data_IF_683588666770
#
_entry.id   IF_683588666770
#
_cell.length_a   1.000
_cell.length_b   1.000
_cell.length_c   1.000
_cell.angle_alpha   90.00
_cell.angle_beta   90.00
_cell.angle_gamma   90.00
#
_symmetry.space_group_name_H-M   'P 1'
#
loop_
_entity.id
_entity.type
_entity.pdbx_description
1 polymer ?
#
# COMPACT_ATOMS: atom_id res chain seq x y z
N UNK A 1 -25.44 -40.42 43.27
CA UNK A 1 -25.01 -39.86 41.56
C UNK A 1 -24.50 -38.44 42.09
N UNK A 2 -23.65 -38.02 41.48
CA UNK A 2 -22.88 -37.27 42.00
C UNK A 2 -23.06 -35.91 40.39
N UNK A 3 -24.02 -34.88 40.94
CA UNK A 3 -24.25 -34.01 39.42
C UNK A 3 -23.09 -33.13 39.33
N UNK A 4 -22.77 -33.39 37.63
CA UNK A 4 -21.42 -32.44 37.28
C UNK A 4 -22.22 -31.47 36.77
N UNK A 5 -21.83 -30.22 37.78
CA UNK A 5 -22.84 -28.74 37.22
C UNK A 5 -21.76 -28.93 35.79
N UNK A 6 -22.49 -27.59 34.70
CA UNK A 6 -22.15 -26.67 33.74
C UNK A 6 -21.09 -26.39 33.98
N UNK A 7 -19.95 -25.92 33.30
CA UNK A 7 -19.24 -24.48 33.71
C UNK A 7 -19.84 -23.83 33.21
N UNK A 8 -20.97 -23.60 32.16
CA UNK A 8 -22.11 -21.98 32.01
C UNK A 8 -22.89 -22.14 33.38
N UNK A 9 -23.19 -23.12 34.78
CA UNK A 9 -24.06 -22.73 35.70
C UNK A 9 -22.91 -21.96 36.52
N UNK A 10 -21.82 -22.49 36.47
CA UNK A 10 -20.34 -21.85 37.48
C UNK A 10 -20.59 -20.05 37.15
N UNK A 11 -20.60 -19.67 36.02
CA UNK A 11 -20.98 -18.74 35.18
C UNK A 11 -21.89 -17.47 35.77
N UNK A 12 -22.78 -18.32 36.08
CA UNK A 12 -24.09 -17.78 36.36
C UNK A 12 -24.19 -17.53 37.28
N UNK A 13 -24.11 -18.75 38.76
CA UNK A 13 -23.94 -18.53 39.94
C UNK A 13 -22.61 -17.56 40.03
N UNK A 14 -21.58 -17.15 39.65
CA UNK A 14 -20.76 -15.80 39.76
C UNK A 14 -21.36 -14.60 39.27
N UNK A 15 -22.50 -14.55 38.40
CA UNK A 15 -22.68 -13.72 38.08
C UNK A 15 -23.92 -12.79 38.85
N UNK A 16 -24.29 -13.66 39.69
CA UNK A 16 -25.89 -13.66 40.98
C UNK A 16 -25.66 -13.14 41.71
N UNK A 17 -23.88 -13.38 42.39
CA UNK A 17 -23.56 -13.34 43.73
C UNK A 17 -22.62 -11.88 43.97
N UNK A 18 -22.45 -10.94 43.28
CA UNK A 18 -21.72 -9.92 43.42
C UNK A 18 -22.86 -8.80 43.84
N UNK A 19 -22.58 -8.62 45.47
CA UNK A 19 -23.34 -7.56 45.88
C UNK A 19 -22.36 -6.47 45.82
N UNK A 20 -23.05 -5.25 45.70
CA UNK A 20 -22.64 -4.06 45.53
C UNK A 20 -21.73 -3.24 46.57
N UNK A 21 -20.55 -2.50 45.94
CA UNK A 21 -19.76 -1.44 46.20
C UNK A 21 -18.53 -1.92 46.09
N UNK A 22 -17.73 -0.76 45.23
CA UNK A 22 -16.98 0.06 45.74
C UNK A 22 -16.55 0.68 44.69
N UNK A 23 -16.69 2.23 45.08
CA UNK A 23 -16.57 3.44 43.97
C UNK A 23 -14.49 3.35 43.69
N UNK A 24 -14.21 3.79 42.45
CA UNK A 24 -13.22 4.14 42.44
C UNK A 24 -13.23 4.89 40.84
N UNK A 25 -12.57 6.23 40.36
CA UNK A 25 -13.61 7.61 39.66
C UNK A 25 -13.59 7.77 38.64
N UNK A 26 -13.85 8.26 38.13
CA UNK A 26 -14.73 8.92 36.11
C UNK A 26 -13.19 9.51 35.79
N UNK A 27 -12.56 8.69 35.25
CA UNK A 27 -11.61 9.34 33.88
C UNK A 27 -11.73 9.53 32.89
N UNK A 28 -12.37 9.74 31.59
CA UNK A 28 -12.68 9.83 30.63
C UNK A 28 -11.45 9.56 29.52
N UNK A 29 -11.01 8.87 28.64
CA UNK A 29 -10.28 8.39 27.56
C UNK A 29 -9.20 9.59 27.61
N UNK A 30 -7.87 9.40 27.75
CA UNK A 30 -7.06 9.77 27.35
C UNK A 30 -6.37 8.86 25.79
N UNK A 31 -6.22 9.70 24.65
CA UNK A 31 -5.99 9.28 23.94
C UNK A 31 -4.47 8.69 23.70
N UNK A 32 -4.35 7.88 24.70
CA UNK A 32 -2.83 6.90 23.82
C UNK A 32 -2.96 6.26 22.68
N UNK A 33 -1.61 7.24 21.59
CA UNK A 33 -1.05 6.76 20.43
C UNK A 33 -1.11 7.60 19.62
N UNK A 34 -0.64 9.01 19.38
CA UNK A 34 0.04 10.12 19.13
C UNK A 34 0.54 9.47 17.85
N UNK A 35 -0.05 9.29 17.11
CA UNK A 35 0.71 8.89 15.70
C UNK A 35 1.91 9.92 15.44
N UNK A 36 3.33 9.48 15.48
CA UNK A 36 4.34 10.28 15.51
C UNK A 36 4.17 10.69 13.88
N UNK A 37 3.73 11.99 13.25
CA UNK A 37 3.85 12.38 12.04
C UNK A 37 5.30 12.23 11.75
N UNK A 38 5.58 11.12 11.42
CA UNK A 38 6.79 11.34 10.14
C UNK A 38 6.59 12.80 9.73
N UNK A 39 7.66 13.72 10.34
CA UNK A 39 8.05 14.93 9.17
C UNK A 39 8.11 14.38 7.76
N UNK A 40 7.46 14.43 7.17
CA UNK A 40 7.39 14.12 5.91
C UNK A 40 8.80 14.88 5.32
N UNK A 41 10.05 14.78 4.99
CA UNK A 41 11.05 15.29 4.72
C UNK A 41 10.44 16.16 3.37
N UNK A 42 10.60 17.35 3.86
CA UNK A 42 10.40 18.36 2.90
C UNK A 42 10.50 18.53 1.73
N UNK A 43 9.15 17.79 0.74
CA UNK A 43 9.24 17.63 -0.64
C UNK A 43 9.70 19.03 -1.65
N UNK A 44 11.14 18.43 -1.80
CA UNK A 44 11.89 18.92 -2.80
C UNK A 44 11.09 18.07 -3.73
N UNK A 45 10.35 18.72 -4.37
CA UNK A 45 8.89 18.65 -5.67
C UNK A 45 10.25 18.57 -6.66
N UNK A 46 10.44 17.26 -7.00
CA UNK A 46 11.50 16.77 -8.13
C UNK A 46 10.38 16.84 -9.46
N UNK A 47 10.54 17.49 -10.46
CA UNK A 47 9.56 17.59 -11.23
C UNK A 47 9.30 16.42 -12.01
N UNK A 48 10.11 15.28 -11.95
CA UNK A 48 9.70 13.67 -12.16
C UNK A 48 8.82 13.22 -11.18
N UNK A 49 8.49 13.92 -10.39
CA UNK A 49 7.86 13.25 -8.79
C UNK A 49 6.41 13.54 -9.59
N UNK A 50 6.37 15.01 -9.58
CA UNK A 50 4.84 15.62 -10.25
C UNK A 50 4.44 14.62 -11.39
N UNK A 51 5.25 14.80 -12.49
CA UNK A 51 4.97 13.68 -13.94
C UNK A 51 4.36 12.85 -13.70
N UNK A 52 5.02 11.94 -12.72
CA UNK A 52 4.50 10.38 -12.49
C UNK A 52 3.32 10.63 -11.41
N UNK A 53 2.78 11.23 -10.51
CA UNK A 53 1.75 11.87 -9.86
C UNK A 53 0.40 12.05 -10.66
N UNK A 54 0.80 13.01 -12.12
CA UNK A 54 -0.27 13.37 -12.66
C UNK A 54 -0.20 12.73 -13.96
N UNK A 55 0.66 11.66 -14.49
CA UNK A 55 0.12 10.57 -15.40
C UNK A 55 -1.04 9.80 -15.16
N UNK A 56 -1.64 9.23 -16.10
CA UNK A 56 -2.95 8.44 -15.68
C UNK A 56 -2.88 7.22 -17.08
N UNK A 57 -3.24 6.34 -16.40
CA UNK A 57 -2.95 4.66 -16.84
C UNK A 57 -4.54 4.04 -16.64
N UNK A 58 -5.55 4.65 -16.40
CA UNK A 58 -6.88 4.26 -15.84
C UNK A 58 -7.22 3.37 -16.95
N UNK A 59 -7.49 3.85 -18.52
CA UNK A 59 -8.53 3.34 -19.40
C UNK A 59 -7.40 2.35 -20.72
N UNK A 60 -5.91 1.59 -19.68
CA UNK A 60 -5.55 0.78 -20.12
C UNK A 60 -6.08 -0.13 -20.08
N UNK A 61 -6.19 -1.54 -20.64
CA UNK A 61 -6.40 -2.79 -20.85
C UNK A 61 -6.14 -3.47 -21.13
N UNK A 62 -4.49 -3.67 -21.30
CA UNK A 62 -3.30 -4.58 -21.65
C UNK A 62 -2.81 -4.87 -20.34
N UNK A 63 -2.60 -5.83 -19.75
CA UNK A 63 -1.95 -6.08 -18.08
C UNK A 63 -0.58 -6.47 -18.72
N UNK A 64 0.24 -5.99 -17.87
CA UNK A 64 1.56 -6.70 -18.23
C UNK A 64 2.32 -6.95 -16.93
N UNK A 65 2.90 -8.41 -17.41
CA UNK A 65 4.01 -8.79 -16.36
C UNK A 65 4.49 -9.43 -16.15
N UNK A 66 5.46 -7.77 -15.21
CA UNK A 66 7.27 -7.96 -14.90
C UNK A 66 7.08 -8.41 -14.43
N UNK A 67 8.51 -8.71 -14.35
CA UNK A 67 9.43 -9.86 -13.34
C UNK A 67 10.45 -8.84 -13.22
N UNK A 68 11.22 -8.66 -11.61
CA UNK A 68 12.19 -7.03 -11.73
C UNK A 68 13.15 -8.67 -10.33
N UNK A 69 14.20 -8.15 -10.03
CA UNK A 69 14.96 -8.98 -9.37
C UNK A 69 14.75 -8.57 -8.33
N UNK A 70 15.28 -9.20 -6.93
CA UNK A 70 14.85 -8.51 -5.23
C UNK A 70 15.37 -7.84 -4.90
N UNK A 71 15.79 -6.87 -5.65
CA UNK A 71 16.90 -5.83 -4.60
C UNK A 71 15.40 -4.54 -5.82
N UNK A 72 15.47 -4.55 -6.79
CA UNK A 72 14.71 -3.50 -7.69
C UNK A 72 13.11 -3.93 -6.98
N UNK A 73 12.43 -4.68 -6.83
CA UNK A 73 11.26 -5.37 -6.26
C UNK A 73 10.99 -4.48 -4.64
N UNK A 74 11.87 -4.60 -3.82
CA UNK A 74 12.15 -3.87 -2.63
C UNK A 74 12.16 -2.70 -2.78
N UNK A 75 12.75 -2.27 -3.42
CA UNK A 75 12.96 -0.86 -3.51
C UNK A 75 11.74 -0.01 -4.01
N UNK A 76 11.39 -0.91 -4.81
CA UNK A 76 9.48 -0.49 -5.74
C UNK A 76 8.64 -0.64 -4.60
N UNK A 77 8.69 -1.16 -4.14
CA UNK A 77 7.61 -1.73 -2.65
C UNK A 77 7.82 -0.65 -1.53
N UNK A 78 8.76 -0.47 -1.19
CA UNK A 78 9.56 1.26 -0.39
C UNK A 78 8.81 2.23 -0.82
N UNK A 79 8.94 2.81 -2.29
CA UNK A 79 8.86 3.56 -3.18
C UNK A 79 7.15 4.31 -2.86
N UNK A 80 6.87 2.86 -3.73
CA UNK A 80 5.28 2.74 -2.80
C UNK A 80 4.75 3.28 -2.13
N UNK A 81 5.61 2.69 -0.57
CA UNK A 81 5.24 3.00 0.38
C UNK A 81 5.60 4.65 0.90
N UNK A 82 6.61 5.23 0.49
CA UNK A 82 6.66 6.63 0.80
C UNK A 82 6.05 7.10 -0.06
N UNK A 83 5.39 7.22 -1.44
CA UNK A 83 5.26 8.14 -2.17
C UNK A 83 3.51 7.88 -2.02
N UNK A 84 3.21 6.78 -2.11
CA UNK A 84 1.42 6.40 -2.29
C UNK A 84 1.32 6.33 -3.84
N UNK A 85 2.48 5.98 -4.67
CA UNK A 85 1.78 6.01 -6.58
C UNK A 85 2.42 4.17 -6.55
N UNK A 86 1.06 3.58 -7.06
CA UNK A 86 1.29 2.41 -7.45
C UNK A 86 2.03 1.74 -8.50
N UNK A 87 2.85 0.80 -8.26
CA UNK A 87 3.81 -0.24 -9.04
C UNK A 87 4.07 -0.16 -10.09
N UNK A 88 2.13 -0.48 -10.87
CA UNK A 88 1.61 -0.64 -11.78
C UNK A 88 1.96 0.70 -12.94
N UNK A 89 1.12 2.10 -12.86
CA UNK A 89 1.41 3.39 -12.93
C UNK A 89 3.01 3.57 -12.82
N UNK A 90 3.83 3.48 -11.87
CA UNK A 90 5.32 3.94 -12.33
C UNK A 90 5.87 3.31 -13.24
N UNK A 91 5.54 2.18 -13.25
CA UNK A 91 6.33 1.03 -14.58
C UNK A 91 6.01 1.48 -15.97
N UNK A 92 4.39 1.54 -16.12
CA UNK A 92 4.07 2.16 -17.25
C UNK A 92 4.25 3.52 -17.28
N UNK A 93 4.50 4.42 -16.29
CA UNK A 93 5.19 6.00 -16.96
C UNK A 93 6.94 5.78 -16.73
N UNK A 94 7.33 4.96 -16.17
CA UNK A 94 8.89 4.68 -16.66
C UNK A 94 9.17 4.21 -18.00
N UNK A 95 8.19 3.47 -18.52
CA UNK A 95 8.08 2.40 -19.70
C UNK A 95 8.12 4.03 -21.43
N UNK A 96 6.62 4.97 -20.67
CA UNK A 96 6.92 5.51 -21.75
C UNK A 96 7.54 6.74 -21.43
N UNK A 97 8.50 7.60 -20.17
CA UNK A 97 9.43 8.16 -20.23
C UNK A 97 10.48 7.59 -20.90
N UNK A 98 10.78 6.85 -21.24
CA UNK A 98 12.13 5.74 -21.63
C UNK A 98 12.12 6.36 -23.35
N UNK A 99 10.71 5.31 -23.69
CA UNK A 99 10.49 5.81 -25.48
C UNK A 99 10.10 7.46 -25.62
N UNK A 100 10.25 8.39 -24.77
CA UNK A 100 9.83 9.68 -24.96
C UNK A 100 11.65 10.39 -25.38
N UNK A 101 12.45 10.21 -23.92
CA UNK A 101 13.44 10.24 -23.83
C UNK A 101 14.75 9.75 -24.95
N UNK A 102 14.62 8.15 -25.23
CA UNK A 102 15.42 7.78 -26.56
C UNK A 102 14.58 7.43 -27.66
N UNK A 103 14.54 8.62 -28.61
CA UNK A 103 13.79 7.50 -29.98
C UNK A 103 14.47 7.22 -30.85
N UNK A 104 16.06 6.96 -30.40
CA UNK A 104 15.95 5.68 -30.94
C UNK A 104 16.07 4.58 -30.95
N UNK A 105 15.28 4.28 -30.21
CA UNK A 105 14.23 2.95 -29.83
C UNK A 105 13.26 2.98 -30.55
N UNK A 106 12.38 3.93 -30.96
CA UNK A 106 11.40 3.68 -32.03
C UNK A 106 11.80 3.67 -32.98
N UNK A 107 12.95 4.35 -33.78
CA UNK A 107 14.31 4.33 -35.12
C UNK A 107 14.06 2.70 -35.22
N UNK A 108 14.39 2.19 -34.68
CA UNK A 108 14.97 0.39 -34.59
C UNK A 108 14.03 -0.29 -34.94
N UNK A 109 12.32 0.28 -33.83
CA UNK A 109 11.39 -0.43 -34.55
C UNK A 109 10.65 0.09 -36.05
N UNK A 110 10.62 0.98 -36.56
CA UNK A 110 10.64 1.55 -37.58
C UNK A 110 11.27 0.90 -38.70
N UNK A 111 12.29 0.53 -38.14
CA UNK A 111 13.59 0.04 -39.20
C UNK A 111 13.27 -1.09 -39.38
N UNK A 112 12.74 -2.25 -38.50
CA UNK A 112 12.04 -3.90 -37.89
C UNK A 112 10.83 -3.87 -39.12
N UNK A 113 9.85 -3.35 -38.72
CA UNK A 113 8.26 -2.79 -39.55
C UNK A 113 8.56 -3.09 -41.10
N UNK A 114 9.73 -2.12 -40.94
CA UNK A 114 10.14 -1.79 -42.71
C UNK A 114 10.44 -3.12 -43.46
N UNK A 115 11.90 -3.71 -43.00
CA UNK A 115 12.01 -4.91 -43.17
C UNK A 115 11.40 -6.36 -43.03
N UNK A 116 10.02 -5.72 -42.30
CA UNK A 116 9.21 -6.83 -42.69
C UNK A 116 8.24 -7.17 -43.60
N UNK A 117 8.76 -7.32 -44.80
CA UNK A 117 8.01 -8.16 -45.58
C UNK A 117 7.72 -9.61 -45.73
N UNK A 118 6.07 -9.86 -45.50
CA UNK A 118 5.49 -10.84 -45.44
C UNK A 118 5.92 -11.64 -46.87
#
# INVERSE_FOLDING_TARGET
MESMKSLADQLREKLVTAPEKEKVPTSKKEPAGSAKSREKPAKATLPIMEAIATFDNSQNKTMVHVRFDSKTADTMNKFKMATNIDVTKFVAFAVKHLFETHPELKTIIKQFIQNTEL
#
